data_IF_902530288132
#
_entry.id   IF_902530288132
#
_cell.length_a   1.000
_cell.length_b   1.000
_cell.length_c   1.000
_cell.angle_alpha   90.00
_cell.angle_beta   90.00
_cell.angle_gamma   90.00
#
_symmetry.space_group_name_H-M   'P 1'
#
loop_
_entity.id
_entity.type
_entity.pdbx_description
1 polymer ?
#
# COMPACT_ATOMS: atom_id res chain seq x y z
N UNK A 1 -1.06 -22.81 4.52
CA UNK A 1 -1.07 -22.04 4.48
C UNK A 1 -1.90 -21.21 4.88
N UNK A 2 -1.90 -21.15 6.18
CA UNK A 2 -3.42 -20.70 6.88
C UNK A 2 -3.05 -18.94 6.42
N UNK A 3 -4.61 -18.58 6.45
CA UNK A 3 -4.31 -17.16 6.24
C UNK A 3 -3.74 -16.14 5.29
N UNK A 4 -2.71 -16.61 4.46
CA UNK A 4 -2.15 -15.66 3.94
C UNK A 4 -2.48 -16.10 2.17
N UNK A 5 -2.69 -14.45 1.46
CA UNK A 5 -2.63 -15.22 -0.05
C UNK A 5 -1.41 -15.20 -0.65
N UNK A 6 -0.76 -16.13 -0.71
CA UNK A 6 -0.05 -16.18 -1.39
C UNK A 6 0.53 -16.09 -2.98
N UNK A 7 -0.60 -15.82 -3.63
CA UNK A 7 -0.37 -15.74 -4.73
C UNK A 7 0.71 -16.60 -5.79
N UNK A 8 0.92 -17.77 -5.22
CA UNK A 8 1.76 -18.46 -6.27
C UNK A 8 3.16 -18.32 -6.30
N UNK A 9 3.64 -17.34 -4.89
CA UNK A 9 4.63 -16.90 -4.85
C UNK A 9 5.53 -17.75 -3.59
N UNK A 10 6.65 -17.56 -2.89
CA UNK A 10 7.34 -17.53 -1.71
C UNK A 10 7.25 -16.42 -1.19
N UNK A 11 6.80 -16.67 -0.15
CA UNK A 11 6.68 -15.70 1.19
C UNK A 11 7.86 -14.82 0.86
N UNK A 12 8.91 -15.09 0.91
CA UNK A 12 9.99 -13.94 0.39
C UNK A 12 9.22 -13.33 -0.74
N UNK A 13 9.54 -13.33 -1.79
CA UNK A 13 9.18 -13.17 -3.35
C UNK A 13 7.68 -12.10 -2.60
N UNK A 14 6.75 -12.47 -2.43
CA UNK A 14 5.65 -12.02 -2.00
C UNK A 14 5.84 -10.96 -1.21
N UNK A 15 6.54 -11.13 -0.77
CA UNK A 15 6.80 -10.12 0.24
C UNK A 15 7.60 -8.70 -0.08
N UNK A 16 8.54 -9.07 -0.77
CA UNK A 16 9.15 -8.14 -1.91
C UNK A 16 8.42 -7.71 -3.07
N UNK A 17 7.42 -8.30 -3.69
CA UNK A 17 6.41 -7.13 -3.96
C UNK A 17 5.30 -6.69 -3.91
N UNK A 18 5.27 -7.16 -2.78
CA UNK A 18 3.86 -6.02 -1.83
C UNK A 18 5.17 -5.22 -1.29
N UNK A 19 5.81 -5.02 -0.91
CA UNK A 19 6.35 -4.06 -0.64
C UNK A 19 6.90 -3.19 -1.90
N UNK A 20 7.35 -3.45 -2.77
CA UNK A 20 7.25 -2.61 -4.16
C UNK A 20 6.18 -1.78 -4.63
N UNK A 21 5.10 -2.59 -4.33
CA UNK A 21 3.58 -1.84 -4.89
C UNK A 21 2.98 -1.28 -3.98
N UNK A 22 3.22 -0.77 -2.66
CA UNK A 22 2.96 -0.29 -1.59
C UNK A 22 3.91 0.69 -2.10
N UNK A 23 4.92 0.62 -2.18
CA UNK A 23 5.97 2.45 -2.51
C UNK A 23 5.08 2.90 -3.79
N UNK A 24 5.28 2.00 -4.95
CA UNK A 24 4.82 2.45 -6.21
C UNK A 24 3.29 3.73 -5.86
N UNK A 25 2.35 2.80 -5.05
CA UNK A 25 1.38 2.83 -4.49
C UNK A 25 1.24 4.56 -4.21
N UNK A 26 1.75 4.54 -2.86
CA UNK A 26 2.68 5.67 -2.60
C UNK A 26 2.89 6.82 -2.84
N UNK A 27 3.71 6.27 -3.96
CA UNK A 27 4.17 7.68 -4.83
C UNK A 27 3.54 8.27 -6.04
N UNK A 28 2.15 7.52 -6.46
CA UNK A 28 1.35 7.90 -7.51
C UNK A 28 -0.06 8.39 -6.99
N UNK A 29 -0.24 7.70 -5.44
CA UNK A 29 -1.45 8.05 -5.27
C UNK A 29 -3.01 7.23 -6.06
N UNK A 30 -2.40 6.47 -6.85
CA UNK A 30 -3.24 5.22 -7.48
C UNK A 30 -2.91 4.25 -8.24
N UNK A 31 -3.47 3.55 -8.17
CA UNK A 31 -2.75 2.56 -8.94
C UNK A 31 -3.74 1.04 -9.51
N UNK A 32 -4.48 0.96 -10.26
CA UNK A 32 -4.66 -0.17 -10.90
C UNK A 32 -4.51 -1.69 -10.82
N UNK A 33 -5.16 -2.99 -10.21
CA UNK A 33 -4.75 -4.31 -9.84
C UNK A 33 -5.40 -5.08 -9.74
N UNK A 34 -5.52 -6.01 -9.59
CA UNK A 34 -6.51 -7.41 -9.28
C UNK A 34 -7.37 -6.62 -8.12
N UNK A 35 -8.57 -7.21 -7.33
CA UNK A 35 -9.12 -6.86 -6.28
C UNK A 35 -8.33 -7.49 -5.23
N UNK A 36 -8.06 -9.13 -5.03
CA UNK A 36 -7.15 -9.27 -4.16
C UNK A 36 -6.26 -9.16 -4.35
N UNK A 37 -4.92 -7.92 -4.88
CA UNK A 37 -4.08 -7.40 -4.41
C UNK A 37 -4.34 -6.14 -3.85
N UNK A 38 -5.44 -5.64 -4.29
CA UNK A 38 -6.02 -4.13 -3.90
C UNK A 38 -5.83 -4.03 -2.53
N UNK A 39 -6.99 -5.47 -2.18
CA UNK A 39 -6.99 -5.33 -0.33
C UNK A 39 -5.79 -5.84 0.28
N UNK A 40 -4.95 -6.67 -0.37
CA UNK A 40 -3.66 -6.96 0.58
C UNK A 40 -2.57 -5.31 0.76
N UNK A 41 -3.11 -4.84 -0.54
CA UNK A 41 -2.19 -3.68 -0.42
C UNK A 41 -2.72 -2.26 0.28
N UNK A 42 -3.97 -2.44 0.75
CA UNK A 42 -4.31 -1.03 1.38
C UNK A 42 -4.23 -1.18 2.87
N UNK A 43 -4.30 -2.24 3.44
CA UNK A 43 -3.92 -1.87 5.45
C UNK A 43 -2.24 -1.73 5.44
N UNK A 44 -1.44 -2.31 4.81
CA UNK A 44 -0.11 -1.66 4.16
C UNK A 44 0.27 -0.49 4.12
N UNK A 45 -0.26 0.26 3.33
CA UNK A 45 -0.25 1.62 2.59
C UNK A 45 -1.05 1.93 3.83
N UNK A 46 -1.61 2.10 4.69
CA UNK A 46 -2.44 2.73 5.61
C UNK A 46 -1.83 2.90 6.47
N UNK A 47 -1.12 1.70 7.34
CA UNK A 47 -0.05 1.63 8.34
C UNK A 47 0.90 3.02 8.12
N UNK A 48 1.35 2.82 6.14
CA UNK A 48 2.58 3.77 6.63
C UNK A 48 2.31 4.88 6.89
N UNK A 49 0.89 5.54 6.28
CA UNK A 49 0.43 6.79 6.33
C UNK A 49 0.30 7.48 8.05
N UNK A 50 -0.10 6.23 8.95
CA UNK A 50 -0.80 6.00 10.34
C UNK A 50 0.89 6.47 10.98
N UNK A 51 1.78 5.78 10.38
CA UNK A 51 3.53 5.91 10.97
C UNK A 51 3.83 7.42 10.34
N UNK A 52 3.40 7.84 9.74
CA UNK A 52 3.60 9.56 8.92
C UNK A 52 2.90 10.39 10.33
N UNK A 53 1.83 10.23 10.39
CA UNK A 53 1.23 11.33 11.15
C UNK A 53 1.57 10.66 12.86
N UNK A 54 2.31 9.99 12.83
CA UNK A 54 3.38 9.94 14.68
C UNK A 54 5.18 10.87 14.14
N UNK A 55 4.97 10.72 12.76
CA UNK A 55 6.43 12.06 12.36
C UNK A 55 7.36 11.84 13.50
N UNK A 56 7.63 10.82 14.24
CA UNK A 56 8.85 11.13 15.02
C UNK A 56 10.17 9.66 14.54
N UNK A 57 11.23 9.60 15.13
CA UNK A 57 12.46 9.50 14.31
C UNK A 57 12.16 7.69 14.25
N UNK A 58 11.27 7.17 15.34
CA UNK A 58 10.94 5.60 15.60
C UNK A 58 10.09 5.30 14.42
N UNK A 59 8.81 6.30 13.93
CA UNK A 59 8.21 5.90 13.06
C UNK A 59 8.72 6.29 11.86
N UNK A 60 9.39 7.19 11.77
CA UNK A 60 10.28 7.34 10.07
C UNK A 60 11.44 5.94 10.41
N UNK A 61 11.87 5.38 11.04
CA UNK A 61 12.89 4.31 10.66
C UNK A 61 12.03 3.17 10.62
N UNK A 62 10.65 2.85 11.03
CA UNK A 62 9.86 1.79 10.65
C UNK A 62 9.56 1.27 9.48
N UNK A 63 8.84 3.05 8.78
CA UNK A 63 8.60 3.51 7.93
C UNK A 63 9.80 2.83 7.05
N UNK A 64 10.78 3.41 7.03
CA UNK A 64 11.94 2.98 5.95
C UNK A 64 12.22 1.64 6.06
N UNK A 65 12.04 0.46 7.07
CA UNK A 65 12.35 -0.76 7.33
C UNK A 65 11.62 -1.21 5.74
N UNK A 66 10.24 -0.96 5.75
CA UNK A 66 9.18 -1.71 4.86
C UNK A 66 8.44 -0.61 2.99
N UNK A 67 9.33 1.01 2.83
CA UNK A 67 9.55 1.26 1.90
C UNK A 67 10.30 1.20 1.29
N UNK A 68 10.77 0.89 -0.04
CA UNK A 68 11.63 0.49 -0.77
C UNK A 68 12.20 1.93 -1.67
N UNK A 69 12.07 2.59 -1.10
CA UNK A 69 12.85 4.47 -1.40
C UNK A 69 12.12 5.02 -0.91
N UNK A 70 13.23 5.81 -0.04
CA UNK A 70 13.52 6.88 0.49
C UNK A 70 13.08 8.50 0.35
N UNK A 71 12.66 8.75 -0.96
CA UNK A 71 12.18 10.00 -1.83
C UNK A 71 10.79 9.55 -1.08
N UNK A 72 10.10 8.43 -1.35
CA UNK A 72 8.66 7.80 -1.33
C UNK A 72 8.22 8.39 0.10
N UNK A 73 9.31 7.58 1.13
CA UNK A 73 8.88 7.57 2.31
C UNK A 73 9.01 9.10 2.64
N UNK A 74 9.68 9.96 2.57
CA UNK A 74 9.80 11.49 2.93
C UNK A 74 8.54 12.04 2.26
N UNK A 75 7.75 11.83 0.94
CA UNK A 75 7.26 12.13 0.44
C UNK A 75 6.00 12.03 1.41
N UNK A 76 5.52 10.75 2.19
CA UNK A 76 4.51 10.32 3.12
C UNK A 76 4.63 10.87 4.23
N UNK A 77 5.84 11.24 4.96
CA UNK A 77 5.82 11.71 5.72
C UNK A 77 5.72 13.43 6.08
N UNK A 78 6.11 13.94 4.62
CA UNK A 78 5.97 15.74 4.40
C UNK A 78 4.89 16.07 3.59
N UNK A 79 3.91 15.32 2.82
CA UNK A 79 2.80 15.64 2.23
C UNK A 79 2.10 14.78 2.35
N UNK A 80 1.64 13.56 2.41
CA UNK A 80 0.54 12.52 3.11
C UNK A 80 0.30 12.64 4.10
N UNK A 81 1.18 12.17 4.96
CA UNK A 81 0.54 12.16 6.54
C UNK A 81 -0.45 13.38 7.10
N UNK A 82 0.69 14.71 6.25
CA UNK A 82 -0.37 15.71 7.14
C UNK A 82 -1.53 16.36 6.56
N UNK A 83 -1.83 15.71 5.29
CA UNK A 83 -3.18 15.77 4.16
C UNK A 83 -4.30 15.36 5.02
N UNK A 84 -3.84 13.90 6.13
CA UNK A 84 -4.58 13.58 6.59
C UNK A 84 -5.02 13.43 8.59
N UNK A 85 -3.96 14.59 8.38
CA UNK A 85 -3.95 14.36 9.87
C UNK A 85 -5.41 14.73 10.84
N UNK A 86 -6.40 14.49 10.17
CA UNK A 86 -7.77 14.65 11.07
C UNK A 86 -8.39 13.83 10.70
N UNK A 87 -8.09 12.82 10.03
CA UNK A 87 -8.76 11.76 9.57
C UNK A 87 -8.48 10.28 10.45
N UNK A 88 -8.98 9.60 11.27
CA UNK A 88 -8.51 8.14 11.72
C UNK A 88 -8.63 7.29 10.59
N UNK A 89 -7.65 6.88 10.19
CA UNK A 89 -7.99 5.17 9.06
C UNK A 89 -9.14 5.97 8.07
N UNK A 90 -8.99 5.06 6.89
CA UNK A 90 -9.73 5.14 5.89
C UNK A 90 -8.94 6.19 4.67
N UNK A 91 -7.71 5.95 4.73
CA UNK A 91 -6.99 6.99 3.64
C UNK A 91 -7.32 6.31 2.41
N UNK A 92 -7.57 5.44 2.31
CA UNK A 92 -7.85 4.77 0.89
C UNK A 92 -8.97 4.39 0.68
N UNK A 93 -9.34 4.31 -0.65
CA UNK A 93 -10.58 3.66 -0.93
C UNK A 93 -10.52 2.85 -2.79
N UNK A 94 -10.83 1.69 -2.50
CA UNK A 94 -11.00 0.34 -3.46
C UNK A 94 -12.08 0.27 -4.30
N UNK A 95 -12.25 0.97 -5.81
CA UNK A 95 -13.44 0.84 -6.35
C UNK A 95 -12.98 -0.59 -7.85
N UNK A 96 -14.04 -0.94 -7.68
CA UNK A 96 -14.24 -2.06 -8.40
C UNK A 96 -14.24 -1.71 -10.57
N UNK A 97 -13.37 -2.54 -11.14
CA UNK A 97 -13.24 -1.49 -12.13
C UNK A 97 -14.23 -2.90 -13.58
N UNK A 98 -13.87 -4.43 -13.12
CA UNK A 98 -14.44 -5.12 -13.78
C UNK A 98 -13.74 -6.46 -13.60
N UNK A 99 -14.01 -7.14 -14.66
CA UNK A 99 -13.44 -8.64 -14.66
C UNK A 99 -12.39 -8.59 -16.20
N UNK A 100 -11.19 -8.94 -15.64
CA UNK A 100 -10.08 -9.23 -16.75
C UNK A 100 -9.88 -10.25 -18.01
N UNK A 101 -9.88 -9.49 -18.55
CA UNK A 101 -9.96 -11.35 -20.01
C UNK A 101 -8.96 -11.90 -19.91
N UNK A 102 -9.00 -13.32 -19.83
CA UNK A 102 -8.28 -13.91 -19.74
C UNK A 102 -8.24 -15.11 -19.07
N UNK A 103 -8.41 -14.85 -17.59
CA UNK A 103 -8.15 -15.03 -16.65
C UNK A 103 -9.59 -14.68 -15.88
N UNK A 104 -10.12 -13.83 -16.10
CA UNK A 104 -11.42 -13.58 -15.30
C UNK A 104 -11.32 -13.01 -13.57
N UNK A 105 -10.08 -12.34 -13.39
CA UNK A 105 -9.62 -11.84 -12.34
C UNK A 105 -10.56 -10.92 -12.11
N UNK A 106 -11.30 -10.07 -10.97
CA UNK A 106 -11.40 -9.04 -10.94
C UNK A 106 -10.59 -8.05 -10.42
N UNK A 107 -10.65 -6.93 -11.59
CA UNK A 107 -9.69 -5.74 -11.24
C UNK A 107 -10.78 -4.70 -10.47
N UNK A 108 -9.23 -4.23 -9.77
CA UNK A 108 -9.84 -2.54 -8.61
C UNK A 108 -8.99 -1.51 -8.80
N UNK A 109 -9.42 -0.27 -8.69
CA UNK A 109 -8.71 0.74 -8.88
C UNK A 109 -8.58 0.89 -7.23
N UNK A 110 -7.57 1.04 -6.63
CA UNK A 110 -6.74 2.04 -4.99
C UNK A 110 -6.50 2.59 -4.92
N UNK A 111 -7.14 3.95 -4.61
CA UNK A 111 -6.26 5.25 -4.70
C UNK A 111 -6.59 6.16 -2.79
N UNK A 112 -6.15 7.05 -3.09
CA UNK A 112 -5.82 7.62 -1.82
C UNK A 112 -7.09 8.93 -1.97
#
# INVERSE_FOLDING_TARGET
MPGTRKLGKTTDQRMAMLRQQVTDFLDNGKMETTLTRAKEIQPMAEKMITLGKKNDLAAYRQAMSFITREDVCKKVFKELAPSYAERNGGYTRITRTGVRRGDAAETAIIEL
#
